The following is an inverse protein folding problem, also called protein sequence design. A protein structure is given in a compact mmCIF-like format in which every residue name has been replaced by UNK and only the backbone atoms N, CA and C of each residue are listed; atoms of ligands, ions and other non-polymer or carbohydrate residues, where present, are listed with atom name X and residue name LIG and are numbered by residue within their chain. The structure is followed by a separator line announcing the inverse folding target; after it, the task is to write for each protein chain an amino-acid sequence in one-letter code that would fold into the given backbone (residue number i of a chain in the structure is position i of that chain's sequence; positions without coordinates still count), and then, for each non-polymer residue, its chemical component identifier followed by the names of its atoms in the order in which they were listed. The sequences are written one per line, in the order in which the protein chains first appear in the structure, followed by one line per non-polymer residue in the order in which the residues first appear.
data_IF_868758098002
#
_entry.id   IF_868758098002
#
_cell.length_a   1.000
_cell.length_b   1.000
_cell.length_c   1.000
_cell.angle_alpha   90.00
_cell.angle_beta   90.00
_cell.angle_gamma   90.00
#
_symmetry.space_group_name_H-M   'P 1'
#
loop_
_entity.id
_entity.type
_entity.pdbx_description
1 polymer ?
#
# COMPACT_ATOMS: atom_id res chain seq x y z
N UNK A 1 -32.60 15.75 -14.51
CA UNK A 1 -33.97 16.43 -15.78
C UNK A 1 -34.63 14.99 -15.19
N UNK A 2 -34.28 14.27 -14.91
CA UNK A 2 -34.99 12.73 -14.65
C UNK A 2 -35.39 12.59 -12.54
N UNK A 3 -34.85 14.28 -11.95
CA UNK A 3 -35.20 14.13 -10.58
C UNK A 3 -36.30 15.34 -10.06
N UNK A 4 -36.60 15.62 -11.03
CA UNK A 4 -37.89 16.49 -10.84
C UNK A 4 -39.17 15.86 -11.28
N UNK A 5 -40.03 16.30 -10.74
CA UNK A 5 -41.36 15.67 -10.88
C UNK A 5 -42.18 15.94 -11.63
N UNK A 6 -41.45 16.76 -12.83
CA UNK A 6 -41.91 16.74 -14.10
C UNK A 6 -42.09 15.90 -15.26
N UNK A 7 -41.66 14.51 -14.90
CA UNK A 7 -41.26 13.54 -16.11
C UNK A 7 -41.72 12.58 -15.24
N UNK A 8 -42.78 12.15 -15.54
CA UNK A 8 -43.71 11.18 -15.45
C UNK A 8 -43.15 9.79 -15.73
N UNK A 9 -42.41 9.40 -17.03
CA UNK A 9 -42.12 8.77 -17.92
C UNK A 9 -40.66 8.80 -17.98
N UNK A 10 -39.97 7.32 -17.89
CA UNK A 10 -38.33 7.27 -18.30
C UNK A 10 -38.65 6.81 -19.76
N UNK A 11 -38.02 7.35 -20.88
CA UNK A 11 -37.79 7.10 -21.82
C UNK A 11 -37.45 6.01 -22.21
N UNK A 12 -37.62 4.37 -22.94
CA UNK A 12 -37.53 3.46 -23.28
C UNK A 12 -35.53 3.48 -23.88
N UNK A 13 -35.41 4.81 -24.46
CA UNK A 13 -33.74 4.92 -24.75
C UNK A 13 -32.95 5.03 -24.08
N UNK A 14 -33.33 5.60 -23.19
CA UNK A 14 -32.69 5.97 -21.66
C UNK A 14 -32.42 4.56 -20.78
N UNK A 15 -33.43 4.08 -20.88
CA UNK A 15 -33.88 2.45 -19.81
C UNK A 15 -32.75 1.74 -20.03
N UNK A 16 -32.50 1.30 -21.32
CA UNK A 16 -31.22 0.24 -21.69
C UNK A 16 -29.91 0.76 -20.75
N UNK A 17 -29.65 2.03 -21.56
CA UNK A 17 -28.23 2.42 -21.19
C UNK A 17 -28.05 2.17 -19.26
N UNK A 18 -29.61 2.66 -18.65
CA UNK A 18 -29.05 2.81 -17.38
C UNK A 18 -28.76 1.82 -16.46
N UNK A 19 -29.80 0.70 -17.44
CA UNK A 19 -29.86 -0.68 -16.77
C UNK A 19 -28.87 -1.35 -16.91
N UNK A 20 -28.01 -0.91 -18.15
CA UNK A 20 -26.42 -1.45 -18.31
C UNK A 20 -25.60 -0.99 -17.38
N UNK A 21 -25.69 0.30 -17.01
CA UNK A 21 -24.85 1.40 -16.12
C UNK A 21 -24.99 0.78 -14.44
N UNK A 22 -26.03 0.58 -14.34
CA UNK A 22 -26.35 -0.06 -12.79
C UNK A 22 -26.45 -1.81 -12.43
N UNK A 23 -26.19 -2.29 -13.56
CA UNK A 23 -26.46 -3.96 -13.80
C UNK A 23 -27.34 -4.63 -13.31
N UNK A 24 -28.47 -3.77 -13.68
CA UNK A 24 -29.60 -4.18 -13.17
C UNK A 24 -31.14 -4.45 -14.73
N UNK A 25 -31.95 -4.76 -14.63
CA UNK A 25 -32.86 -4.74 -15.59
C UNK A 25 -33.78 -3.95 -16.07
N UNK A 26 -34.45 -3.72 -16.91
CA UNK A 26 -35.60 -2.83 -16.97
C UNK A 26 -36.97 -2.86 -15.49
N UNK A 27 -37.31 -4.36 -15.64
CA UNK A 27 -38.09 -4.98 -14.81
C UNK A 27 -37.95 -4.63 -13.62
N UNK A 28 -36.56 -4.44 -13.11
CA UNK A 28 -36.72 -4.29 -11.64
C UNK A 28 -36.47 -2.97 -11.67
N UNK A 29 -35.51 -1.60 -12.36
CA UNK A 29 -35.85 -0.01 -11.90
C UNK A 29 -37.73 -0.01 -12.26
N UNK A 30 -38.39 -0.46 -13.28
CA UNK A 30 -39.93 -0.18 -13.19
C UNK A 30 -40.23 -0.63 -12.15
N UNK A 31 -40.38 -1.45 -11.22
CA UNK A 31 -40.82 -2.00 -9.97
C UNK A 31 -41.92 -3.04 -10.54
N UNK A 32 -41.69 -4.12 -11.91
CA UNK A 32 -42.65 -5.35 -11.98
C UNK A 32 -41.31 -6.22 -11.53
N UNK A 33 -40.46 -6.63 -10.90
CA UNK A 33 -39.60 -7.48 -10.27
C UNK A 33 -39.41 -6.60 -9.04
N UNK A 34 -39.17 -7.25 -7.81
CA UNK A 34 -39.09 -7.40 -6.45
C UNK A 34 -37.65 -7.74 -6.35
N UNK A 35 -37.32 -8.67 -6.90
CA UNK A 35 -36.04 -9.14 -7.03
C UNK A 35 -35.21 -8.95 -7.47
N UNK A 36 -34.09 -8.23 -6.89
CA UNK A 36 -32.46 -7.77 -7.93
C UNK A 36 -32.35 -8.83 -8.69
N UNK A 37 -31.63 -8.53 -9.78
CA UNK A 37 -30.91 -9.87 -10.43
C UNK A 37 -29.95 -10.13 -9.85
N UNK A 38 -30.21 -11.65 -9.96
CA UNK A 38 -29.14 -12.36 -9.78
C UNK A 38 -27.91 -12.35 -10.06
N UNK A 39 -27.62 -11.73 -10.99
CA UNK A 39 -26.17 -11.08 -11.33
C UNK A 39 -25.95 -9.74 -10.64
N UNK A 40 -25.56 -10.31 -9.70
CA UNK A 40 -24.91 -9.03 -8.47
C UNK A 40 -23.36 -8.77 -9.81
N UNK A 41 -23.32 -7.80 -9.99
CA UNK A 41 -21.89 -7.29 -11.34
C UNK A 41 -20.76 -7.93 -10.15
N UNK A 42 -20.45 -8.64 -10.92
CA UNK A 42 -19.38 -9.37 -10.53
C UNK A 42 -18.30 -8.08 -9.36
N UNK A 43 -18.36 -8.49 -8.19
CA UNK A 43 -17.67 -7.01 -7.46
C UNK A 43 -16.35 -7.67 -7.84
N UNK A 44 -15.76 -6.09 -8.60
CA UNK A 44 -14.44 -5.71 -9.35
C UNK A 44 -13.81 -6.52 -8.47
N UNK A 45 -12.80 -7.48 -8.87
CA UNK A 45 -11.96 -8.67 -8.63
C UNK A 45 -11.30 -7.87 -7.86
N UNK A 46 -11.26 -8.24 -6.43
CA UNK A 46 -10.56 -7.98 -5.62
C UNK A 46 -9.26 -7.69 -5.63
N UNK A 47 -8.28 -6.99 -5.92
CA UNK A 47 -6.77 -6.58 -6.32
C UNK A 47 -6.16 -6.94 -4.84
N UNK A 48 -6.82 -8.22 -4.07
CA UNK A 48 -6.23 -8.16 -2.35
C UNK A 48 -5.53 -9.84 -3.18
N UNK A 49 -4.13 -9.36 -2.42
CA UNK A 49 -3.09 -10.67 -2.48
C UNK A 49 -2.80 -10.95 -1.08
N UNK A 50 -2.38 -12.13 -0.96
CA UNK A 50 -1.46 -12.87 0.26
C UNK A 50 -0.29 -12.39 0.00
N UNK A 51 0.36 -11.56 0.61
CA UNK A 51 1.78 -10.90 1.11
C UNK A 51 2.57 -11.62 1.96
N UNK A 52 3.96 -12.33 1.85
CA UNK A 52 4.51 -12.69 2.69
C UNK A 52 4.67 -11.21 3.58
N UNK A 53 4.41 -12.10 5.32
CA UNK A 53 4.94 -10.97 6.45
C UNK A 53 6.64 -11.66 6.79
N UNK A 54 8.34 -10.77 7.03
CA UNK A 54 8.75 -11.11 7.69
C UNK A 54 9.37 -10.56 8.82
N UNK A 55 10.39 -10.94 9.26
CA UNK A 55 10.24 -10.46 10.56
C UNK A 55 11.59 -9.41 10.72
N UNK A 56 12.02 -9.51 9.68
CA UNK A 56 12.94 -8.00 9.48
C UNK A 56 13.19 -7.64 8.34
N UNK A 57 13.65 -6.63 7.92
CA UNK A 57 13.73 -5.76 6.88
C UNK A 57 14.83 -6.96 5.83
N UNK A 58 16.23 -7.18 6.41
CA UNK A 58 17.01 -7.77 5.79
C UNK A 58 16.48 -9.10 5.57
N UNK A 59 15.37 -9.78 5.82
CA UNK A 59 14.67 -11.53 5.90
C UNK A 59 13.44 -10.81 4.52
N UNK A 60 13.08 -9.86 4.50
CA UNK A 60 12.41 -9.43 3.27
C UNK A 60 12.97 -9.23 2.10
N UNK A 61 14.37 -8.95 2.01
CA UNK A 61 15.39 -8.80 1.14
C UNK A 61 16.03 -9.93 0.65
N UNK A 62 15.86 -10.50 0.94
CA UNK A 62 16.75 -12.07 0.81
C UNK A 62 18.58 -11.41 1.25
N UNK A 63 18.83 -11.24 2.51
CA UNK A 63 19.98 -10.95 2.91
C UNK A 63 20.73 -12.03 3.72
N UNK A 64 19.46 -13.04 3.66
CA UNK A 64 19.51 -14.41 4.59
C UNK A 64 19.22 -15.25 3.24
N UNK A 65 20.25 -16.44 3.30
CA UNK A 65 19.48 -17.43 2.42
C UNK A 65 18.24 -18.16 2.78
N UNK A 66 18.13 -18.46 3.83
CA UNK A 66 16.67 -19.36 4.72
C UNK A 66 15.75 -18.16 5.29
N UNK A 67 15.34 -17.22 5.12
CA UNK A 67 14.39 -16.28 5.17
C UNK A 67 12.81 -17.00 5.10
N UNK A 68 12.77 -17.63 5.69
CA UNK A 68 11.16 -18.21 5.82
C UNK A 68 10.08 -16.97 6.21
N UNK A 69 8.83 -16.76 5.18
CA UNK A 69 7.92 -15.96 5.78
C UNK A 69 7.09 -16.31 7.21
N UNK A 70 7.10 -15.03 8.53
CA UNK A 70 6.62 -15.97 9.87
C UNK A 70 4.33 -16.02 9.07
N UNK A 71 3.87 -15.33 8.55
CA UNK A 71 2.58 -15.16 8.12
C UNK A 71 2.96 -14.97 6.67
N UNK A 72 1.14 -14.49 6.00
CA UNK A 72 1.04 -13.80 5.17
C UNK A 72 -0.13 -13.12 5.58
N UNK A 73 -0.10 -12.11 4.96
CA UNK A 73 -1.20 -11.03 5.37
C UNK A 73 -1.67 -10.74 3.59
N UNK A 74 -3.39 -10.30 3.75
CA UNK A 74 -4.17 -9.91 2.51
C UNK A 74 -3.80 -8.20 2.37
N UNK A 75 -3.27 -8.08 1.26
CA UNK A 75 -2.92 -6.88 0.89
C UNK A 75 -3.91 -6.43 -0.66
N UNK A 76 -3.90 -5.07 -0.47
CA UNK A 76 -4.66 -4.72 -1.54
C UNK A 76 -3.92 -3.87 -2.45
N UNK A 77 -3.68 -4.38 -3.89
CA UNK A 77 -2.62 -3.73 -5.02
C UNK A 77 -3.16 -3.29 -6.30
N UNK A 78 -2.88 -1.97 -6.07
CA UNK A 78 -3.84 -1.51 -7.61
C UNK A 78 -3.36 -1.99 -8.88
N UNK A 79 -2.18 -2.31 -8.65
CA UNK A 79 -1.60 -3.27 -9.75
C UNK A 79 -1.18 -4.41 -9.56
N UNK A 80 -2.01 -5.54 -10.59
CA UNK A 80 -2.09 -6.85 -9.87
C UNK A 80 -0.65 -6.97 -10.77
N UNK A 81 0.14 -6.83 -11.53
CA UNK A 81 1.26 -7.63 -12.27
C UNK A 81 2.59 -6.90 -11.44
N UNK A 82 2.67 -5.94 -10.34
CA UNK A 82 3.55 -5.90 -9.48
C UNK A 82 3.02 -6.27 -7.96
N UNK A 83 2.10 -7.33 -7.87
CA UNK A 83 2.11 -7.88 -6.67
C UNK A 83 3.40 -8.66 -5.93
N UNK A 84 4.20 -9.35 -6.39
CA UNK A 84 5.32 -10.05 -6.28
C UNK A 84 6.75 -8.83 -5.47
N UNK A 85 5.91 -7.91 -5.88
CA UNK A 85 7.40 -6.57 -5.58
C UNK A 85 6.82 -5.97 -3.69
N UNK A 86 5.59 -6.65 -3.55
CA UNK A 86 4.80 -6.13 -2.03
C UNK A 86 5.12 -7.06 -0.93
N UNK A 87 5.80 -6.46 -0.14
CA UNK A 87 6.02 -7.56 1.32
C UNK A 87 5.68 -6.54 2.28
N UNK A 88 5.08 -6.99 3.53
CA UNK A 88 5.26 -6.90 5.28
C UNK A 88 6.25 -7.65 5.79
N UNK A 89 7.07 -6.36 6.26
CA UNK A 89 8.11 -6.41 7.51
C UNK A 89 7.58 -5.96 8.85
N UNK A 90 7.76 -7.07 9.69
CA UNK A 90 7.85 -6.46 11.10
C UNK A 90 8.64 -5.09 11.37
N UNK A 91 7.95 -4.61 12.17
CA UNK A 91 8.85 -2.85 12.73
C UNK A 91 9.35 -3.48 14.25
N UNK A 92 10.69 -3.03 14.07
CA UNK A 92 10.89 -3.42 15.75
C UNK A 92 11.60 -2.11 16.22
N UNK A 93 11.66 -1.89 17.72
CA UNK A 93 11.55 -0.57 17.84
C UNK A 93 11.17 1.20 17.79
N UNK A 94 11.32 2.06 18.27
CA UNK A 94 10.44 3.51 18.50
C UNK A 94 11.22 4.05 17.73
N UNK A 95 12.02 4.20 16.75
CA UNK A 95 12.24 5.58 15.75
C UNK A 95 11.84 6.05 15.15
N UNK A 96 10.28 5.55 14.47
CA UNK A 96 9.55 6.12 14.21
C UNK A 96 8.08 6.01 14.68
N UNK A 97 8.10 5.95 15.80
CA UNK A 97 7.19 6.64 16.62
C UNK A 97 6.46 8.08 17.07
N UNK A 98 5.90 8.39 16.51
CA UNK A 98 4.54 8.14 16.68
C UNK A 98 3.43 7.39 15.39
N UNK A 99 4.50 7.52 14.44
CA UNK A 99 4.36 7.31 13.02
C UNK A 99 4.07 5.74 13.00
N UNK A 100 5.21 4.69 13.11
CA UNK A 100 5.33 3.66 12.90
C UNK A 100 5.87 3.05 14.54
N UNK A 101 4.96 2.46 15.06
CA UNK A 101 5.00 2.14 16.80
C UNK A 101 6.07 0.88 16.57
N UNK A 102 6.51 -0.11 17.74
CA UNK A 102 7.21 -1.02 17.62
C UNK A 102 6.32 -1.88 17.56
N UNK A 103 6.31 -3.06 17.07
CA UNK A 103 5.81 -3.92 17.37
C UNK A 103 4.50 -4.16 15.81
N UNK A 104 4.62 -2.86 14.95
CA UNK A 104 3.84 -2.55 14.01
C UNK A 104 4.32 -3.44 12.27
N UNK A 105 3.42 -3.61 11.68
CA UNK A 105 4.14 -4.01 10.22
C UNK A 105 3.87 -2.97 9.62
N UNK A 106 4.95 -3.05 8.39
CA UNK A 106 4.62 -1.64 7.48
C UNK A 106 4.57 -2.84 6.11
N UNK A 107 3.79 -1.90 5.22
CA UNK A 107 3.82 -2.76 4.19
C UNK A 107 4.91 -2.19 2.99
N UNK A 108 5.88 -2.61 2.51
CA UNK A 108 7.00 -2.44 1.47
C UNK A 108 7.13 -2.96 0.10
N UNK A 109 6.51 -1.76 -0.90
CA UNK A 109 7.16 -1.96 -2.35
C UNK A 109 8.63 -1.81 -2.66
N UNK A 110 8.92 -3.02 -2.65
CA UNK A 110 10.67 -3.00 -3.40
C UNK A 110 10.87 -2.27 -4.42
N UNK A 111 11.67 -1.49 -4.30
CA UNK A 111 12.34 -0.47 -5.57
C UNK A 111 13.21 0.09 -5.15
N UNK A 112 14.38 0.33 -5.38
CA UNK A 112 15.57 0.97 -5.69
C UNK A 112 15.50 2.64 -5.15
N UNK A 113 14.62 3.43 -5.70
CA UNK A 113 14.81 4.69 -5.19
C UNK A 113 13.57 4.95 -4.71
N UNK A 114 13.32 6.54 -3.89
CA UNK A 114 12.10 6.82 -3.16
C UNK A 114 12.42 8.52 -3.49
N UNK A 115 11.35 9.37 -3.74
CA UNK A 115 11.37 10.35 -3.83
C UNK A 115 11.76 11.34 -2.37
N UNK A 116 12.27 12.43 -2.10
CA UNK A 116 12.59 13.18 -1.12
C UNK A 116 11.34 13.28 -0.14
N UNK A 117 12.01 13.07 1.23
CA UNK A 117 10.63 13.14 2.00
C UNK A 117 9.49 11.89 2.48
N UNK A 118 9.78 10.59 1.03
CA UNK A 118 9.60 9.33 1.78
C UNK A 118 9.70 8.62 2.51
N UNK A 119 9.01 7.61 3.29
CA UNK A 119 9.47 6.60 4.00
C UNK A 119 9.55 5.47 3.61
N UNK A 120 11.42 4.95 3.55
CA UNK A 120 11.84 3.89 3.01
C UNK A 120 12.72 3.00 3.71
N UNK A 121 12.39 1.76 3.75
CA UNK A 121 13.30 0.62 4.28
C UNK A 121 14.45 0.53 3.58
N UNK A 122 15.65 0.75 4.00
CA UNK A 122 16.91 1.26 3.99
C UNK A 122 17.79 0.60 4.55
N UNK A 123 19.36 0.11 3.64
CA UNK A 123 21.04 -0.23 4.06
C UNK A 123 21.06 0.33 4.13
N UNK A 124 22.12 0.35 4.95
CA UNK A 124 23.52 1.25 5.39
C UNK A 124 24.13 0.49 5.69
N UNK A 125 25.58 0.78 5.15
CA UNK A 125 26.78 0.07 5.27
C UNK A 125 27.11 -1.68 4.48
N UNK A 126 25.40 -2.19 4.10
CA UNK A 126 25.84 -3.20 3.77
C UNK A 126 25.39 -4.02 4.94
N UNK A 127 24.90 -3.79 6.20
CA UNK A 127 24.98 -4.30 7.57
C UNK A 127 23.46 -3.90 8.27
N UNK A 128 23.51 -2.73 8.00
CA UNK A 128 22.00 -1.88 9.27
C UNK A 128 20.47 -1.81 8.10
N UNK A 129 20.19 -2.33 8.49
CA UNK A 129 18.57 -2.18 7.40
C UNK A 129 17.47 -1.58 9.14
N UNK A 130 17.35 -0.59 8.26
CA UNK A 130 16.42 0.37 8.84
C UNK A 130 15.10 1.05 8.04
N UNK A 131 14.29 1.52 9.03
CA UNK A 131 12.74 2.42 8.37
C UNK A 131 13.51 3.83 8.44
N UNK A 132 13.31 4.45 7.66
CA UNK A 132 13.58 5.65 7.82
C UNK A 132 13.10 7.19 7.11
N UNK A 133 12.92 8.14 7.07
CA UNK A 133 12.26 9.51 6.01
C UNK A 133 13.66 10.00 5.20
N UNK A 134 13.59 9.29 3.89
CA UNK A 134 14.65 9.53 3.22
C UNK A 134 14.80 11.19 2.43
N UNK A 135 15.49 12.23 2.98
CA UNK A 135 15.46 13.76 2.33
C UNK A 135 16.76 13.53 1.94
N UNK A 136 16.59 14.36 -0.10
CA UNK A 136 18.06 14.51 -0.79
C UNK A 136 18.53 15.90 -0.54
N UNK A 137 19.54 16.18 -0.46
CA UNK A 137 19.88 17.43 -0.81
C UNK A 137 21.24 17.62 -1.56
N UNK A 138 21.57 18.20 -2.53
CA UNK A 138 22.52 18.06 -3.67
C UNK A 138 23.48 17.18 -3.64
N UNK A 139 24.21 17.30 -2.55
CA UNK A 139 25.54 15.61 -2.45
C UNK A 139 25.37 15.29 -0.80
N UNK A 140 23.76 15.60 -0.35
CA UNK A 140 23.94 14.21 0.87
C UNK A 140 22.49 13.56 1.08
N UNK A 141 22.78 13.08 1.94
CA UNK A 141 21.31 11.65 2.02
C UNK A 141 20.99 12.00 3.60
N UNK A 142 20.22 12.20 3.96
CA UNK A 142 19.83 12.41 5.32
C UNK A 142 18.60 12.02 5.57
N UNK A 143 18.73 10.95 6.74
CA UNK A 143 17.97 9.44 6.83
C UNK A 143 17.41 10.15 8.47
N UNK A 144 15.92 10.30 8.70
CA UNK A 144 15.44 10.96 9.55
C UNK A 144 14.61 10.33 10.46
N UNK A 145 14.60 9.93 11.68
CA UNK A 145 13.52 9.31 12.37
C UNK A 145 12.48 10.04 12.12
N UNK A 146 11.14 9.80 12.63
CA UNK A 146 9.90 10.63 12.97
C UNK A 146 10.47 10.83 14.54
N UNK A 147 10.74 9.89 15.56
CA UNK A 147 10.94 10.11 16.66
C UNK A 147 12.24 11.36 17.46
N UNK A 148 11.99 12.21 17.78
CA UNK A 148 12.50 13.75 17.67
C UNK A 148 13.89 13.19 18.53
N UNK A 149 13.93 11.44 19.55
CA UNK A 149 14.70 11.17 20.27
C UNK A 149 16.05 10.99 19.62
N UNK A 150 15.92 10.57 18.12
CA UNK A 150 16.35 9.71 17.12
C UNK A 150 17.19 10.40 17.03
N UNK A 151 18.14 11.34 16.41
CA UNK A 151 18.83 12.34 15.60
C UNK A 151 19.04 11.85 14.06
N UNK A 152 19.01 13.17 13.26
CA UNK A 152 18.99 12.55 11.85
C UNK A 152 20.81 11.81 11.45
N UNK A 153 20.75 10.58 10.65
CA UNK A 153 21.81 10.25 10.08
C UNK A 153 22.08 11.24 9.15
N UNK A 154 23.53 12.00 8.55
CA UNK A 154 23.73 12.57 7.60
C UNK A 154 24.96 11.96 6.80
N UNK A 155 24.52 11.25 5.51
CA UNK A 155 25.75 11.10 4.65
C UNK A 155 26.15 12.12 3.82
N UNK A 156 27.35 12.09 3.25
CA UNK A 156 27.79 13.33 2.53
C UNK A 156 28.97 12.88 1.58
N UNK A 157 29.08 13.41 0.17
CA UNK A 157 29.87 13.11 -0.76
C UNK A 157 29.84 11.54 -0.93
N UNK A 158 30.79 10.85 -0.79
CA UNK A 158 31.62 9.70 -0.85
C UNK A 158 30.12 8.60 -0.16
N UNK A 159 30.06 9.17 0.81
CA UNK A 159 29.35 8.06 2.32
C UNK A 159 27.92 7.85 1.65
N UNK A 160 27.16 8.88 0.90
CA UNK A 160 25.96 8.24 -0.03
C UNK A 160 26.17 7.02 -0.55
N UNK A 161 27.18 6.66 -1.29
CA UNK A 161 26.80 5.21 -1.85
C UNK A 161 26.93 4.17 -0.93
N UNK A 162 27.12 4.49 0.88
CA UNK A 162 26.90 3.61 1.82
C UNK A 162 25.38 3.35 1.54
N UNK A 163 24.60 4.10 1.86
CA UNK A 163 22.94 4.20 1.48
C UNK A 163 22.36 3.07 0.22
N UNK A 164 21.77 2.00 0.63
CA UNK A 164 20.93 1.64 -0.45
C UNK A 164 19.37 1.74 -0.02
N UNK A 165 18.65 1.77 -1.13
CA UNK A 165 17.15 2.19 -0.94
C UNK A 165 17.03 0.94 -0.95
N UNK A 166 15.90 0.08 0.11
CA UNK A 166 15.62 -1.35 -0.77
C UNK A 166 14.04 -1.27 -0.82
N UNK A 167 13.30 -0.45 -0.05
CA UNK A 167 11.93 -0.21 -1.02
C UNK A 167 11.11 1.00 -0.48
N UNK A 168 9.92 1.13 -0.89
CA UNK A 168 9.05 2.28 -0.18
C UNK A 168 8.08 1.96 0.40
N UNK A 169 8.02 2.37 2.06
CA UNK A 169 7.05 2.29 2.89
C UNK A 169 5.50 2.56 2.47
N UNK A 170 4.63 2.06 1.97
CA UNK A 170 3.17 2.11 1.24
C UNK A 170 1.83 2.34 2.43
N UNK A 171 2.08 1.27 3.16
CA UNK A 171 1.06 1.35 4.36
C UNK A 171 2.02 0.86 5.53
N UNK A 172 0.99 1.15 7.08
CA UNK A 172 1.43 0.43 8.25
C UNK A 172 0.25 0.04 8.98
N UNK A 173 0.27 -1.18 9.36
CA UNK A 173 -0.26 -1.66 9.86
C UNK A 173 -0.21 -1.91 11.43
N UNK A 174 -1.18 -1.82 12.32
CA UNK A 174 -0.74 -1.45 13.51
C UNK A 174 -2.05 -2.26 14.81
N UNK A 175 -2.02 -3.26 15.79
CA UNK A 175 -2.68 -3.60 16.36
C UNK A 175 -2.96 -2.95 17.57
N UNK A 176 -3.52 -2.56 17.97
CA UNK A 176 -5.06 -2.03 18.75
C UNK A 176 -4.54 -2.58 20.21
N UNK A 177 -3.96 -2.44 20.78
CA UNK A 177 -3.62 -2.34 22.12
C UNK A 177 -4.76 -2.39 23.53
#
# INVERSE_FOLDING_TARGET
RYESSEIEKLPTSVLEPLCKALGTTPAYIMGWDDKAPEQATPLPQTNVFMRPVYDSISAGFGAVAQDVPVEYMPTYITCPSEQDKYIWINVHGDSMSPLIDDGSKILVKKQSSVDSGQIAAVLVDDEEAVVKKVLYNDNTVELHSVNPYYPPRVLKNNDVTRVQILGLVKEVSKALQ
#
